data_IF_392355588418
#
_entry.id   IF_392355588418
#
_cell.length_a   1.000
_cell.length_b   1.000
_cell.length_c   1.000
_cell.angle_alpha   90.00
_cell.angle_beta   90.00
_cell.angle_gamma   90.00
#
_symmetry.space_group_name_H-M   'P 1'
#
loop_
_entity.id
_entity.type
_entity.pdbx_description
1 polymer ?
#
# COMPACT_ATOMS: atom_id res chain seq x y z
N UNK A 1 -13.71 3.42 4.17
CA UNK A 1 -12.13 4.15 4.66
C UNK A 1 -11.72 2.78 4.86
N UNK A 2 -10.35 2.96 4.29
CA UNK A 2 -9.12 2.03 4.54
C UNK A 2 -8.30 2.88 5.60
N UNK A 3 -8.24 1.67 6.40
CA UNK A 3 -6.63 3.11 7.33
C UNK A 3 -5.77 1.99 8.27
N UNK A 4 -4.32 2.08 8.80
CA UNK A 4 -3.55 1.65 9.31
C UNK A 4 -2.71 1.41 8.52
N UNK A 5 -1.71 0.14 8.85
CA UNK A 5 -0.80 -0.37 8.42
C UNK A 5 0.46 -0.62 9.57
N UNK A 6 1.62 -1.50 9.30
CA UNK A 6 2.50 -1.54 10.15
C UNK A 6 3.25 -0.46 10.63
N UNK A 7 3.96 0.64 9.83
CA UNK A 7 4.41 1.75 9.81
C UNK A 7 3.45 3.32 10.30
N UNK A 8 2.38 3.45 9.30
CA UNK A 8 1.31 4.55 9.08
C UNK A 8 0.31 4.64 10.28
N UNK A 9 0.14 3.37 10.61
CA UNK A 9 -0.68 3.51 11.78
C UNK A 9 -0.65 2.93 13.02
N UNK A 10 1.09 2.81 13.36
CA UNK A 10 1.73 2.42 14.48
C UNK A 10 1.21 1.14 15.09
N UNK A 11 0.29 0.31 14.23
CA UNK A 11 -0.19 -0.95 14.61
C UNK A 11 0.52 -2.05 15.40
N UNK A 12 2.46 -1.74 15.03
CA UNK A 12 3.16 -2.53 15.88
C UNK A 12 3.22 -2.12 16.98
N UNK A 13 3.00 -1.55 17.70
CA UNK A 13 2.42 -1.15 19.15
C UNK A 13 0.72 -1.48 19.34
N UNK A 14 0.05 -2.09 18.96
CA UNK A 14 -1.37 -2.24 19.65
C UNK A 14 -1.45 -3.33 18.77
N UNK A 15 -1.83 -4.31 19.82
CA UNK A 15 -2.50 -5.79 19.60
C UNK A 15 -3.49 -6.06 20.53
N UNK A 16 -4.37 -6.67 20.00
CA UNK A 16 -5.96 -6.90 20.59
C UNK A 16 -6.59 -5.82 21.54
N UNK A 17 -6.49 -4.53 20.68
CA UNK A 17 -6.75 -3.02 21.32
C UNK A 17 -6.07 -2.76 22.84
N UNK A 18 -4.87 -3.48 22.84
CA UNK A 18 -3.97 -2.74 23.87
C UNK A 18 -2.83 -2.24 23.46
N UNK A 19 -2.03 -1.02 23.76
CA UNK A 19 -1.26 -0.73 23.83
C UNK A 19 -0.08 -1.16 24.46
N UNK A 20 1.36 -1.33 23.57
CA UNK A 20 2.41 -2.29 23.82
C UNK A 20 3.63 -1.78 24.33
N UNK A 21 4.70 -1.30 25.07
CA UNK A 21 5.12 -0.39 26.06
C UNK A 21 6.70 -0.38 24.42
N UNK A 22 6.52 -1.75 23.70
CA UNK A 22 7.66 -1.57 22.48
C UNK A 22 6.64 -1.90 21.69
N UNK A 23 7.63 -1.69 20.25
CA UNK A 23 7.21 -2.32 18.63
C UNK A 23 6.88 -3.73 18.94
N UNK A 24 6.00 -4.46 18.29
CA UNK A 24 6.32 -6.04 18.34
C UNK A 24 6.03 -6.48 16.58
N UNK A 25 6.44 -6.73 16.18
CA UNK A 25 6.66 -7.25 14.90
C UNK A 25 6.23 -8.78 14.63
N UNK A 26 5.70 -9.34 13.84
CA UNK A 26 5.03 -10.51 14.12
C UNK A 26 6.86 -10.92 13.15
N UNK A 27 6.99 -12.75 13.82
CA UNK A 27 7.70 -13.50 12.85
C UNK A 27 7.92 -13.14 11.30
N UNK A 28 8.55 -13.85 10.70
CA UNK A 28 8.79 -13.43 9.29
C UNK A 28 7.55 -14.43 8.59
N UNK A 29 7.60 -15.99 9.16
CA UNK A 29 6.13 -17.11 8.83
C UNK A 29 5.10 -16.67 9.12
N UNK A 30 4.68 -15.57 9.99
CA UNK A 30 3.37 -15.47 10.17
C UNK A 30 2.90 -14.25 9.55
N UNK A 31 1.66 -13.97 9.39
CA UNK A 31 0.89 -13.19 8.58
C UNK A 31 1.37 -11.68 9.05
N UNK A 32 1.58 -10.86 7.63
CA UNK A 32 1.77 -9.27 8.45
C UNK A 32 0.73 -8.39 9.00
N UNK A 33 1.20 -7.73 9.68
CA UNK A 33 -0.23 -6.89 10.14
C UNK A 33 -0.90 -6.07 9.04
N UNK A 34 -2.16 -6.07 8.94
CA UNK A 34 -3.08 -6.02 8.24
C UNK A 34 -3.33 -4.53 8.15
N UNK A 35 -3.11 -3.78 7.45
CA UNK A 35 -4.27 -2.70 7.51
C UNK A 35 -5.92 -2.81 7.61
N UNK A 36 -6.38 -1.85 7.78
CA UNK A 36 -8.14 -1.84 8.26
C UNK A 36 -8.91 -1.17 7.22
N UNK A 37 -10.35 -1.93 6.90
CA UNK A 37 -11.45 -1.12 6.27
C UNK A 37 -12.51 -1.69 7.03
N UNK A 38 -13.62 -0.44 6.70
CA UNK A 38 -14.66 -0.65 7.20
C UNK A 38 -15.67 0.81 6.36
N UNK A 39 -16.80 0.27 6.08
CA UNK A 39 -17.72 1.14 5.96
C UNK A 39 -18.11 2.18 7.31
N UNK A 40 -18.34 3.29 6.70
CA UNK A 40 -18.82 4.73 6.72
C UNK A 40 -20.03 4.98 7.03
N UNK A 41 -20.43 5.67 8.19
CA UNK A 41 -22.38 5.92 8.12
C UNK A 41 -22.55 6.96 7.15
N UNK A 42 -23.36 7.08 6.10
CA UNK A 42 -23.46 8.29 5.56
C UNK A 42 -23.23 9.22 5.61
N UNK A 43 -23.46 9.81 6.85
CA UNK A 43 -22.88 11.35 7.02
C UNK A 43 -21.09 11.59 7.11
N UNK A 44 -20.96 10.28 6.74
CA UNK A 44 -18.62 9.88 6.92
C UNK A 44 -18.57 9.99 8.37
N UNK A 45 -19.17 10.44 9.45
CA UNK A 45 -18.43 11.06 10.77
C UNK A 45 -17.90 9.39 11.58
N UNK A 46 -18.24 8.76 11.11
CA UNK A 46 -18.42 7.23 12.13
C UNK A 46 -18.42 6.19 11.39
N UNK A 47 -17.59 4.77 11.76
CA UNK A 47 -17.84 3.25 11.07
C UNK A 47 -19.41 3.23 11.78
N UNK A 48 -19.79 2.71 10.30
CA UNK A 48 -21.06 1.73 10.17
C UNK A 48 -20.91 0.33 10.49
N UNK A 49 -19.93 -0.07 10.68
CA UNK A 49 -19.68 -1.23 11.54
C UNK A 49 -18.07 -1.51 11.86
N UNK A 50 -17.86 -2.59 12.18
CA UNK A 50 -16.33 -3.37 13.06
C UNK A 50 -15.47 -2.94 11.86
N UNK A 51 -14.27 -2.36 12.18
CA UNK A 51 -13.27 -2.41 10.99
C UNK A 51 -12.12 -4.23 10.92
N UNK A 52 -12.50 -4.47 9.66
CA UNK A 52 -11.72 -5.81 9.09
C UNK A 52 -10.45 -5.66 9.05
N UNK A 53 -9.69 -6.55 8.72
CA UNK A 53 -8.56 -6.72 8.50
C UNK A 53 -8.67 -7.04 6.83
N UNK A 54 -7.81 -5.77 5.93
CA UNK A 54 -7.19 -6.11 4.40
C UNK A 54 -6.32 -7.24 4.76
N UNK A 55 -7.29 -8.43 4.21
CA UNK A 55 -6.16 -9.55 3.53
C UNK A 55 -5.28 -9.55 2.24
N UNK A 56 -4.03 -9.59 2.39
CA UNK A 56 -3.95 -9.66 0.59
C UNK A 56 -3.12 -11.11 0.76
N UNK A 57 -3.31 -11.51 -0.63
CA UNK A 57 -3.00 -12.91 -0.39
C UNK A 57 -1.48 -13.43 -1.85
N UNK A 58 -0.59 -14.17 -1.86
CA UNK A 58 0.52 -14.73 -2.77
C UNK A 58 -0.68 -15.40 -3.82
N UNK A 59 0.11 -15.46 -4.99
CA UNK A 59 -0.69 -16.03 -5.93
C UNK A 59 -1.21 -17.70 -5.70
N UNK A 60 -0.78 -18.07 -4.97
CA UNK A 60 -1.43 -19.68 -4.07
C UNK A 60 -2.20 -19.27 -3.72
N UNK A 61 -3.01 -18.20 -3.03
CA UNK A 61 -3.90 -17.92 -2.08
C UNK A 61 -3.51 -17.66 -0.75
N UNK A 62 -2.06 -17.73 -0.77
CA UNK A 62 -1.66 -17.78 0.84
C UNK A 62 -1.99 -16.12 1.71
N UNK A 63 -1.91 -16.20 2.72
CA UNK A 63 -1.76 -14.61 3.17
C UNK A 63 -0.36 -14.51 3.15
N UNK A 64 -0.09 -13.30 2.55
CA UNK A 64 1.51 -12.43 2.90
C UNK A 64 1.34 -12.30 4.19
N UNK A 65 3.28 -13.03 4.37
CA UNK A 65 3.85 -13.27 5.72
C UNK A 65 4.65 -11.98 6.37
N UNK A 66 4.76 -11.83 7.21
CA UNK A 66 5.80 -10.80 7.46
C UNK A 66 7.17 -10.44 6.64
N UNK A 67 8.03 -11.88 6.67
CA UNK A 67 9.04 -11.67 5.91
C UNK A 67 8.88 -11.58 4.24
N UNK A 68 7.68 -11.21 3.61
CA UNK A 68 7.48 -11.09 2.35
C UNK A 68 7.18 -9.47 2.48
N UNK A 69 8.46 -8.61 3.16
CA UNK A 69 8.79 -7.54 3.22
C UNK A 69 8.34 -6.48 1.83
N UNK A 70 8.69 -7.19 1.11
CA UNK A 70 8.94 -6.42 0.02
C UNK A 70 7.51 -6.43 -1.21
N UNK A 71 6.31 -7.15 -0.39
CA UNK A 71 5.05 -7.73 -1.05
C UNK A 71 3.74 -7.35 -0.13
N UNK A 72 4.28 -6.80 1.33
CA UNK A 72 3.17 -5.93 1.72
C UNK A 72 3.57 -5.17 3.02
N UNK A 73 2.90 -4.33 2.99
CA UNK A 73 2.03 -3.78 3.66
C UNK A 73 2.04 -2.09 3.87
N UNK A 74 1.65 -1.10 3.18
CA UNK A 74 1.11 0.67 3.99
C UNK A 74 0.37 0.55 2.99
N UNK A 75 -0.59 1.34 2.99
CA UNK A 75 -2.31 1.35 2.26
C UNK A 75 -2.17 2.66 1.55
N UNK A 76 -2.43 2.75 0.11
CA UNK A 76 -3.58 3.80 -0.52
C UNK A 76 -4.31 3.11 -1.70
N UNK A 77 -5.83 2.77 -1.34
CA UNK A 77 -6.42 2.54 -1.68
C UNK A 77 -7.45 3.20 -3.32
N UNK A 78 -7.92 2.06 -4.27
CA UNK A 78 -8.88 2.67 -5.01
C UNK A 78 -9.69 1.23 -5.73
N UNK A 79 -11.27 0.66 -5.05
CA UNK A 79 -11.94 0.21 -6.23
C UNK A 79 -11.70 -1.36 -5.61
N UNK A 80 -11.97 -2.22 -6.84
CA UNK A 80 -10.47 -3.50 -7.03
C UNK A 80 -9.52 -3.43 -7.06
N UNK A 81 -8.73 -2.34 -7.73
CA UNK A 81 -7.43 -2.32 -7.25
C UNK A 81 -7.12 -1.80 -5.48
N UNK A 82 -6.30 -2.51 -4.94
CA UNK A 82 -5.81 -2.22 -3.93
C UNK A 82 -4.23 -2.06 -4.17
N UNK A 83 -3.57 -0.35 -3.83
CA UNK A 83 -2.22 0.01 -4.34
C UNK A 83 -2.00 0.60 -2.94
N UNK A 84 -0.35 0.05 -2.44
CA UNK A 84 0.35 0.73 -1.54
C UNK A 84 1.51 0.61 -1.70
N UNK A 85 2.23 1.37 -0.72
CA UNK A 85 3.80 1.16 -0.48
C UNK A 85 4.21 0.27 0.63
N UNK A 86 5.62 -0.41 0.13
CA UNK A 86 6.03 -1.67 1.14
C UNK A 86 7.53 -1.47 0.80
N UNK A 87 8.13 -2.53 1.81
CA UNK A 87 9.52 -2.37 1.71
C UNK A 87 10.50 -1.78 2.08
N UNK A 88 11.74 -2.05 2.58
CA UNK A 88 12.81 -0.93 2.79
C UNK A 88 13.78 -0.68 1.82
N UNK A 89 13.79 0.38 1.43
CA UNK A 89 13.14 1.55 0.73
C UNK A 89 11.70 1.18 0.39
N UNK A 90 10.84 2.22 0.05
CA UNK A 90 9.63 1.90 -0.16
C UNK A 90 9.58 1.67 -1.56
N UNK A 91 8.54 0.47 -2.55
CA UNK A 91 8.30 0.33 -3.12
C UNK A 91 6.71 0.84 -3.69
N UNK A 92 5.72 0.99 -4.57
CA UNK A 92 4.62 1.15 -4.61
C UNK A 92 4.42 -0.43 -5.77
N UNK A 93 3.15 -1.21 -4.74
CA UNK A 93 2.67 -2.36 -5.58
C UNK A 93 1.26 -2.54 -5.35
N UNK A 94 0.72 -3.29 -5.95
CA UNK A 94 -1.16 -3.33 -6.05
C UNK A 94 -1.28 -4.73 -6.04
N UNK A 95 -2.73 -5.20 -5.96
CA UNK A 95 -2.97 -6.50 -5.51
C UNK A 95 -4.95 -5.82 -6.20
N UNK A 96 -5.28 -7.16 -6.54
CA UNK A 96 -7.05 -7.07 -7.30
C UNK A 96 -7.36 -8.59 -6.71
N UNK A 97 -9.14 -7.77 -5.93
CA UNK A 97 -9.76 -8.34 -5.23
C UNK A 97 -11.55 -8.04 -5.75
N UNK A 98 -12.20 -9.10 -5.60
CA UNK A 98 -13.81 -8.86 -5.96
C UNK A 98 -14.32 -7.62 -5.34
N UNK A 99 -14.07 -7.55 -4.14
CA UNK A 99 -14.95 -6.76 -3.52
C UNK A 99 -13.85 -5.65 -2.65
N UNK A 100 -14.53 -4.50 -2.12
CA UNK A 100 -13.47 -3.49 -0.93
C UNK A 100 -13.29 -4.39 0.19
N UNK A 101 -13.99 -5.83 0.34
CA UNK A 101 -13.10 -5.85 1.82
C UNK A 101 -11.97 -7.17 1.55
N UNK A 102 -11.64 -6.92 0.47
CA UNK A 102 -11.03 -8.26 -0.15
C UNK A 102 -11.82 -9.48 -0.40
N UNK A 103 -10.77 -10.84 -0.24
CA UNK A 103 -9.51 -10.49 0.24
C UNK A 103 -8.98 -10.36 -1.21
N UNK A 104 -7.73 -9.97 -1.32
CA UNK A 104 -6.61 -8.87 -2.48
C UNK A 104 -6.11 -9.93 -3.03
N UNK A 105 -5.84 -10.38 -4.47
CA UNK A 105 -4.31 -11.04 -4.81
C UNK A 105 -3.56 -9.69 -5.37
N UNK A 106 -1.95 -10.49 -4.91
CA UNK A 106 -0.97 -9.88 -4.95
C UNK A 106 -0.54 -9.69 -6.61
N UNK A 107 -0.22 -8.90 -7.52
CA UNK A 107 -0.32 -8.54 -8.88
C UNK A 107 1.16 -8.01 -9.37
N UNK A 108 1.70 -7.39 -8.56
CA UNK A 108 2.68 -6.64 -8.58
C UNK A 108 3.34 -5.45 -8.19
N UNK A 109 4.01 -4.76 -8.87
CA UNK A 109 5.16 -3.56 -8.47
C UNK A 109 4.54 -3.05 -9.24
N UNK A 110 4.31 -1.29 -9.10
CA UNK A 110 3.81 -0.48 -9.67
C UNK A 110 4.70 1.06 -9.72
N UNK A 111 5.45 1.03 -9.12
CA UNK A 111 6.78 1.92 -9.31
C UNK A 111 8.21 1.54 -8.04
N UNK A 112 9.20 1.13 -8.60
CA UNK A 112 10.19 0.38 -7.87
C UNK A 112 11.03 1.78 -6.87
N UNK A 113 11.50 1.47 -5.96
CA UNK A 113 11.97 2.18 -4.86
C UNK A 113 12.80 3.60 -5.98
N UNK A 114 12.12 5.30 -4.90
CA UNK A 114 12.72 6.43 -5.74
C UNK A 114 13.40 6.79 -4.47
N UNK A 115 14.12 7.95 -5.41
CA UNK A 115 15.39 8.85 -4.40
C UNK A 115 14.41 9.45 -3.10
N UNK A 116 14.74 9.15 -1.95
CA UNK A 116 13.97 9.29 -0.57
C UNK A 116 13.64 7.61 -0.35
N UNK A 117 12.97 7.80 0.96
CA UNK A 117 12.84 6.47 2.11
C UNK A 117 11.31 5.74 2.27
N UNK A 118 10.35 6.58 1.55
CA UNK A 118 9.05 6.64 2.18
C UNK A 118 8.59 7.16 0.27
N UNK A 119 7.58 6.70 -0.56
CA UNK A 119 7.07 7.21 -1.07
C UNK A 119 5.19 7.12 -1.02
N UNK A 120 4.89 8.23 -1.37
CA UNK A 120 3.25 7.58 -1.17
C UNK A 120 2.45 8.06 -2.59
N UNK A 121 1.27 7.79 -2.89
CA UNK A 121 0.53 8.12 -4.60
C UNK A 121 -0.97 7.85 -4.36
N UNK A 122 -1.26 8.90 -6.04
CA UNK A 122 -2.60 8.31 -5.92
C UNK A 122 -2.48 7.80 -7.63
N UNK A 123 -3.60 7.20 -8.24
CA UNK A 123 -3.55 7.02 -9.41
C UNK A 123 -5.52 7.48 -9.45
N UNK A 124 -4.96 8.03 -11.06
CA UNK A 124 -6.51 8.49 -11.46
C UNK A 124 -6.41 8.65 -12.98
N UNK A 125 -7.67 8.40 -13.27
CA UNK A 125 -7.87 8.99 -14.77
C UNK A 125 -7.90 10.26 -15.44
N UNK A 126 -7.17 10.44 -16.92
CA UNK A 126 -7.80 11.24 -17.00
C UNK A 126 -7.50 11.66 -18.90
N UNK A 127 -9.18 12.23 -19.35
CA UNK A 127 -8.88 11.97 -20.66
C UNK A 127 -8.23 10.41 -21.27
N UNK A 128 -9.13 9.69 -20.71
CA UNK A 128 -8.73 7.86 -21.10
C UNK A 128 -7.58 7.33 -20.70
N UNK A 129 -6.81 8.15 -20.09
CA UNK A 129 -5.54 7.86 -20.05
C UNK A 129 -5.39 7.33 -18.24
N UNK A 130 -4.94 6.58 -17.54
CA UNK A 130 -4.51 6.28 -16.18
C UNK A 130 -3.13 7.17 -15.92
N UNK A 131 -2.94 7.86 -14.48
CA UNK A 131 -1.76 8.26 -14.36
C UNK A 131 -1.22 8.05 -12.54
N UNK A 132 -0.27 8.06 -12.55
CA UNK A 132 0.02 8.13 -11.39
C UNK A 132 0.98 9.07 -10.93
N UNK A 133 0.17 9.62 -9.83
CA UNK A 133 1.23 10.42 -8.62
C UNK A 133 2.20 10.19 -7.64
N UNK A 134 2.93 10.56 -7.56
CA UNK A 134 3.73 9.91 -6.52
C UNK A 134 5.07 11.34 -6.12
N UNK A 135 5.52 10.88 -5.06
CA UNK A 135 6.71 12.05 -4.61
C UNK A 135 8.07 11.26 -4.65
N UNK A 136 9.12 12.13 -5.26
CA UNK A 136 10.46 11.58 -4.09
C UNK A 136 11.18 12.81 -4.03
N UNK A 137 12.52 12.37 -3.92
CA UNK A 137 13.30 13.60 -2.99
C UNK A 137 14.69 13.97 -3.71
N UNK A 138 14.10 13.48 -5.47
CA UNK A 138 16.00 14.42 -6.28
C UNK A 138 15.95 15.88 -5.83
N UNK A 139 15.25 17.08 -5.68
CA UNK A 139 15.63 17.96 -5.98
C UNK A 139 15.89 18.40 -4.31
N UNK A 140 15.70 17.48 -3.26
CA UNK A 140 16.63 18.44 -2.26
C UNK A 140 17.61 16.90 -1.58
N UNK A 141 18.22 16.59 -2.55
CA UNK A 141 19.64 15.54 -2.57
C UNK A 141 19.18 14.44 -1.34
N UNK A 142 17.73 13.68 -1.61
CA UNK A 142 17.43 12.79 -0.41
C UNK A 142 17.07 12.76 0.41
N UNK A 143 16.30 14.55 0.98
CA UNK A 143 16.17 14.64 1.91
C UNK A 143 14.26 14.24 2.41
N UNK A 144 14.10 13.13 2.81
CA UNK A 144 13.08 12.52 2.82
C UNK A 144 11.95 13.24 3.50
N UNK A 145 12.19 14.24 4.22
CA UNK A 145 10.83 15.49 4.59
C UNK A 145 10.71 16.38 3.37
N UNK A 146 11.52 16.59 2.32
CA UNK A 146 11.71 17.39 1.27
C UNK A 146 10.97 17.05 0.09
N UNK A 147 9.82 16.79 0.34
CA UNK A 147 9.26 15.69 -1.27
C UNK A 147 8.48 16.79 -2.65
N UNK A 148 9.23 16.12 -3.38
CA UNK A 148 8.55 16.86 -4.79
C UNK A 148 7.70 16.11 -5.52
N UNK A 149 6.37 16.24 -6.38
CA UNK A 149 5.67 15.86 -6.94
C UNK A 149 6.07 15.23 -8.09
N UNK A 150 5.75 14.30 -8.53
CA UNK A 150 5.84 13.77 -9.81
C UNK A 150 4.41 12.77 -10.56
N UNK A 151 4.67 12.65 -11.89
CA UNK A 151 3.83 12.22 -12.63
C UNK A 151 3.95 11.57 -13.84
N UNK A 152 3.52 10.41 -13.75
CA UNK A 152 4.05 9.11 -14.22
C UNK A 152 2.70 8.57 -15.90
N UNK A 153 2.62 8.30 -16.93
CA UNK A 153 1.59 7.49 -17.40
C UNK A 153 1.51 6.42 -17.05
N UNK A 154 0.53 6.00 -16.27
CA UNK A 154 0.79 3.96 -16.51
C UNK A 154 -0.14 3.41 -17.49
N UNK A 155 0.84 2.52 -18.08
CA UNK A 155 0.92 1.69 -19.38
C UNK A 155 0.44 0.16 -18.56
N UNK A 156 -0.36 -0.64 -19.67
CA UNK A 156 -0.72 -2.25 -19.32
C UNK A 156 -0.13 -2.83 -20.46
N UNK A 157 0.24 -4.05 -19.88
CA UNK A 157 0.68 -5.19 -20.73
C UNK A 157 -0.75 -5.88 -21.68
N UNK A 158 -0.44 -6.75 -22.48
CA UNK A 158 -1.59 -7.35 -22.73
C UNK A 158 -2.64 -8.04 -22.35
N UNK A 159 -1.84 -8.47 -21.12
CA UNK A 159 -2.99 -9.26 -20.00
C UNK A 159 -3.57 -8.07 -19.45
N UNK A 160 -3.81 -7.23 -18.98
CA UNK A 160 -4.29 -5.67 -18.09
C UNK A 160 -3.34 -5.77 -17.39
N UNK A 161 -2.33 -5.92 -17.07
CA UNK A 161 -1.40 -5.85 -15.60
C UNK A 161 -0.49 -4.65 -15.72
N UNK A 162 -0.28 -3.61 -14.85
CA UNK A 162 0.56 -2.44 -15.29
C UNK A 162 2.06 -3.28 -15.27
N UNK A 163 2.68 -1.86 -16.12
CA UNK A 163 3.69 -2.31 -16.64
C UNK A 163 4.62 -1.80 -15.60
N UNK A 164 5.46 -1.92 -14.73
CA UNK A 164 6.62 -1.33 -13.92
C UNK A 164 7.10 -0.53 -13.98
N UNK A 165 6.83 0.81 -13.61
CA UNK A 165 7.74 2.28 -13.44
C UNK A 165 9.01 1.91 -12.67
N UNK A 166 10.22 2.41 -13.87
CA UNK A 166 11.61 2.25 -12.56
C UNK A 166 11.15 3.71 -11.78
N UNK A 167 11.76 3.64 -11.04
CA UNK A 167 12.17 4.81 -9.73
C UNK A 167 13.11 5.68 -9.71
N UNK A 168 14.10 4.67 -10.12
CA UNK A 168 15.79 5.65 -10.09
C UNK A 168 15.75 6.12 -8.52
N UNK A 169 16.58 5.11 -7.62
CA UNK A 169 16.59 4.84 -6.22
C UNK A 169 17.90 6.00 -6.14
N UNK A 170 18.99 6.18 -6.58
CA UNK A 170 20.26 6.44 -6.55
C UNK A 170 19.94 8.24 -7.16
#
# INVERSE_FOLDING_TARGET
MYFGGLWGGQLQRYRDNKALESAAFPPDNEPSIPGRVAKLSDDMLQFAEEPKPVVILDENGKPLTAGDNERGSEMCIRDSYFSYSTGNTHRLCYAIGDNPYGPFVYQGVILTPVVGWTTHHAITEYKGKWYLFHHDCVPSNGKTWLRSLKVCELEYDSEGKIITIEGNPE
#
